data_IF_554305109931
#
_entry.id   IF_554305109931
#
_cell.length_a   1.000
_cell.length_b   1.000
_cell.length_c   1.000
_cell.angle_alpha   90.00
_cell.angle_beta   90.00
_cell.angle_gamma   90.00
#
_symmetry.space_group_name_H-M   'P 1'
#
loop_
_entity.id
_entity.type
_entity.pdbx_description
1 polymer ?
#
# COMPACT_ATOMS: atom_id res chain seq x y z
N UNK A 1 7.56 -14.20 -11.33
CA UNK A 1 7.60 -12.98 -11.65
C UNK A 1 6.62 -12.68 -11.38
N UNK A 2 6.53 -11.21 -10.73
CA UNK A 2 4.86 -10.92 -10.08
C UNK A 2 4.15 -10.47 -11.21
N UNK A 3 3.00 -11.27 -10.67
CA UNK A 3 1.83 -11.06 -11.93
C UNK A 3 1.15 -9.64 -11.77
N UNK A 4 0.24 -8.52 -12.76
CA UNK A 4 -0.41 -7.76 -12.31
C UNK A 4 -1.29 -7.95 -10.98
N UNK A 5 -1.34 -7.56 -10.18
CA UNK A 5 -2.77 -7.64 -9.23
C UNK A 5 -3.79 -6.85 -8.87
N UNK A 6 -5.22 -7.16 -9.26
CA UNK A 6 -6.39 -5.71 -8.37
C UNK A 6 -5.96 -5.13 -7.87
N UNK A 7 -6.45 -4.17 -7.57
CA UNK A 7 -5.89 -3.16 -6.68
C UNK A 7 -6.81 -3.34 -5.54
N UNK A 8 -7.63 -3.75 -5.30
CA UNK A 8 -8.39 -3.99 -4.28
C UNK A 8 -7.66 -5.27 -3.92
N UNK A 9 -6.82 -6.52 -3.96
CA UNK A 9 -6.12 -7.11 -3.12
C UNK A 9 -4.95 -6.46 -2.75
N UNK A 10 -4.68 -5.62 -3.42
CA UNK A 10 -3.04 -4.27 -2.69
C UNK A 10 -3.46 -3.91 -1.46
N UNK A 11 -4.85 -3.17 -1.82
CA UNK A 11 -5.45 -2.36 -0.55
C UNK A 11 -6.04 -2.99 0.60
N UNK A 12 -6.21 -4.52 0.23
CA UNK A 12 -6.65 -5.55 1.22
C UNK A 12 -5.06 -5.66 1.95
N UNK A 13 -4.15 -5.93 1.59
CA UNK A 13 -2.72 -6.18 1.83
C UNK A 13 -2.39 -5.17 2.64
N UNK A 14 -2.13 -3.48 2.50
CA UNK A 14 -2.16 -2.36 2.97
C UNK A 14 -2.89 -2.19 4.42
N UNK A 15 -4.40 -2.25 3.93
CA UNK A 15 -4.82 -2.53 5.52
C UNK A 15 -4.67 -3.15 6.50
N UNK A 16 -4.42 -4.67 6.09
CA UNK A 16 -4.17 -5.60 7.70
C UNK A 16 -2.60 -4.75 7.98
N UNK A 17 -2.05 -4.48 7.04
CA UNK A 17 -0.52 -4.11 7.36
C UNK A 17 -0.80 -2.66 8.43
N UNK A 18 -1.75 -2.55 8.37
CA UNK A 18 -2.37 -1.05 9.50
C UNK A 18 -2.17 0.13 8.36
N UNK A 19 -1.84 0.02 7.01
CA UNK A 19 -1.93 1.52 5.88
C UNK A 19 -2.94 1.87 6.44
N UNK A 20 -3.41 3.56 6.19
CA UNK A 20 -4.47 3.99 6.16
C UNK A 20 -4.22 4.42 4.89
N UNK A 21 -5.35 5.65 4.50
CA UNK A 21 -5.96 6.69 3.14
C UNK A 21 -5.35 7.90 4.19
N UNK A 22 -3.96 8.17 3.83
CA UNK A 22 -3.52 9.89 4.07
C UNK A 22 -4.19 10.85 3.58
N UNK A 23 -4.38 11.23 2.29
CA UNK A 23 -4.85 11.81 1.08
C UNK A 23 -4.96 11.40 0.30
N UNK A 24 -5.54 11.78 -1.11
CA UNK A 24 -5.61 11.98 -2.49
C UNK A 24 -4.96 12.33 -2.99
N UNK A 25 -3.98 11.91 -3.67
CA UNK A 25 -2.77 12.40 -4.86
C UNK A 25 -3.16 13.06 -5.89
N UNK A 26 -2.61 13.91 -6.63
CA UNK A 26 -2.80 14.13 -7.91
C UNK A 26 -3.24 13.03 -8.75
N UNK A 27 -4.74 12.96 -9.60
CA UNK A 27 -5.33 12.34 -10.41
C UNK A 27 -5.91 10.91 -9.69
N UNK A 28 -5.63 9.57 -10.06
CA UNK A 28 -6.27 8.70 -10.08
C UNK A 28 -5.13 7.78 -8.90
N UNK A 29 -4.74 8.71 -8.27
CA UNK A 29 -3.76 7.89 -7.23
C UNK A 29 -3.54 8.26 -5.61
N UNK A 30 -4.58 7.71 -4.39
CA UNK A 30 -3.86 8.15 -3.37
C UNK A 30 -2.62 7.54 -2.93
N UNK A 31 -2.30 8.74 -2.05
CA UNK A 31 -1.20 8.49 -1.22
C UNK A 31 -2.06 7.55 0.22
N UNK A 32 -1.32 6.62 0.59
CA UNK A 32 -1.26 5.80 1.79
C UNK A 32 -0.45 5.53 2.68
N UNK A 33 -0.46 6.01 4.39
CA UNK A 33 0.58 6.05 4.96
C UNK A 33 0.44 4.84 6.31
N UNK A 34 1.58 4.24 6.34
CA UNK A 34 1.80 3.71 7.89
C UNK A 34 1.22 3.87 9.18
N UNK A 35 0.54 3.10 10.13
CA UNK A 35 0.32 3.74 11.33
C UNK A 35 1.04 5.10 12.12
N UNK A 36 2.59 4.42 11.37
CA UNK A 36 3.25 5.37 12.47
C UNK A 36 3.60 6.82 11.46
N UNK A 37 3.24 6.78 10.79
CA UNK A 37 3.09 8.02 9.66
C UNK A 37 4.51 8.28 8.96
N UNK A 38 5.54 6.96 9.46
CA UNK A 38 7.33 7.10 9.05
C UNK A 38 6.98 7.10 7.07
N UNK A 39 6.17 6.01 7.23
CA UNK A 39 6.41 5.87 5.11
C UNK A 39 5.12 6.10 4.27
N UNK A 40 5.37 6.57 3.58
CA UNK A 40 3.77 6.65 2.25
C UNK A 40 4.09 6.48 1.14
N UNK A 41 3.37 5.92 0.61
CA UNK A 41 2.90 5.16 -0.80
C UNK A 41 2.04 6.07 -1.44
N UNK A 42 1.98 6.17 -2.83
CA UNK A 42 1.34 6.19 -3.39
C UNK A 42 0.92 5.12 -4.42
N UNK A 43 -0.69 4.86 -4.32
CA UNK A 43 -1.22 3.54 -5.10
C UNK A 43 -2.58 4.19 -5.96
N UNK A 44 -1.98 3.66 -7.10
CA UNK A 44 -2.90 3.87 -8.12
C UNK A 44 -4.26 3.65 -7.67
N UNK A 45 -5.57 3.52 -7.18
CA UNK A 45 -6.93 3.48 -6.82
C UNK A 45 -7.94 3.65 -8.22
N UNK A 46 -7.49 4.62 -8.55
CA UNK A 46 -8.42 4.89 -9.57
C UNK A 46 -8.30 3.67 -10.97
N UNK A 47 -7.15 2.59 -10.73
CA UNK A 47 -6.91 1.83 -11.89
C UNK A 47 -7.24 0.26 -11.17
N UNK A 48 -8.03 -0.57 -12.58
CA UNK A 48 -9.04 -1.57 -11.86
C UNK A 48 -7.53 -2.64 -11.46
N UNK A 49 -6.75 -2.69 -11.87
CA UNK A 49 -5.06 -3.23 -12.24
C UNK A 49 -4.13 -2.54 -11.74
N UNK A 50 -2.90 -3.17 -10.82
CA UNK A 50 -1.86 -2.12 -10.27
C UNK A 50 -0.53 -3.11 -11.21
N UNK A 51 0.46 -2.96 -11.82
CA UNK A 51 1.22 -2.94 -12.77
C UNK A 51 2.14 -3.84 -11.93
N UNK A 52 2.89 -4.76 -12.47
CA UNK A 52 4.04 -5.55 -10.91
C UNK A 52 5.20 -5.25 -10.34
N UNK A 53 5.26 -4.16 -11.26
CA UNK A 53 6.55 -3.56 -10.60
C UNK A 53 5.54 -2.24 -9.24
N UNK A 54 4.41 -1.82 -9.40
CA UNK A 54 4.43 -1.02 -8.62
C UNK A 54 3.55 -1.84 -7.58
N UNK A 55 3.42 -2.72 -7.70
CA UNK A 55 3.34 -3.86 -6.68
C UNK A 55 4.19 -4.10 -5.67
N UNK A 56 5.24 -4.11 -6.73
CA UNK A 56 7.16 -4.78 -5.86
C UNK A 56 7.35 -3.60 -4.81
N UNK A 57 7.16 -2.48 -5.28
CA UNK A 57 7.75 -0.80 -4.79
C UNK A 57 6.49 -0.80 -3.75
N UNK A 58 5.04 -1.14 -3.66
CA UNK A 58 4.40 -1.14 -2.18
C UNK A 58 4.74 -2.04 -1.67
N UNK A 59 5.11 -3.36 -1.85
CA UNK A 59 5.56 -4.24 -0.90
C UNK A 59 6.80 -4.18 0.06
N UNK A 60 7.77 -3.48 -1.15
CA UNK A 60 9.04 -3.37 -0.58
C UNK A 60 8.98 -2.14 0.55
N UNK A 61 8.11 -0.79 0.33
CA UNK A 61 7.90 0.23 1.12
C UNK A 61 7.23 -0.26 2.60
N UNK A 62 6.30 -1.56 2.60
CA UNK A 62 5.66 -2.25 3.30
C UNK A 62 7.06 -3.18 4.65
N UNK A 63 7.47 -3.60 3.95
CA UNK A 63 8.42 -4.37 4.12
C UNK A 63 9.63 -3.66 4.71
N UNK A 64 10.14 -2.28 4.19
CA UNK A 64 10.83 -1.67 4.83
C UNK A 64 10.01 -0.56 5.86
N UNK A 65 9.21 -1.35 5.84
CA UNK A 65 7.92 -0.37 7.12
C UNK A 65 8.39 -1.25 8.58
N UNK A 66 9.29 -0.65 9.32
CA UNK A 66 9.74 -0.76 10.94
C UNK A 66 8.22 -0.51 11.87
N UNK A 67 6.96 -0.74 11.09
CA UNK A 67 6.02 -0.84 12.04
C UNK A 67 5.75 -1.61 12.45
N UNK A 68 6.35 -1.98 13.97
CA UNK A 68 5.57 -3.40 14.72
C UNK A 68 4.18 -3.45 14.78
N UNK A 69 4.16 -5.23 13.82
CA UNK A 69 2.76 -5.49 14.36
C UNK A 69 2.54 -5.69 15.33
N UNK A 70 1.51 -4.97 15.88
CA UNK A 70 0.52 -5.34 17.15
C UNK A 70 0.31 -6.92 17.09
N UNK A 71 0.57 -7.67 17.54
CA UNK A 71 0.91 -9.14 17.82
C UNK A 71 -0.82 -8.66 19.02
N UNK A 72 -1.75 -9.17 18.75
CA UNK A 72 -3.07 -8.99 19.10
C UNK A 72 -3.04 -10.63 19.79
N UNK A 73 -2.36 -10.09 21.23
CA UNK A 73 -2.87 -11.64 22.24
C UNK A 73 -3.93 -12.08 22.30
#
# INVERSE_FOLDING_TARGET
MLAEQPTRKVLKGLKAEGWSRLRDGAGSHTIYGCRTGKHDVSVPDGHKSISPGVVRTINKAVASCDCPEEEEQ
#
